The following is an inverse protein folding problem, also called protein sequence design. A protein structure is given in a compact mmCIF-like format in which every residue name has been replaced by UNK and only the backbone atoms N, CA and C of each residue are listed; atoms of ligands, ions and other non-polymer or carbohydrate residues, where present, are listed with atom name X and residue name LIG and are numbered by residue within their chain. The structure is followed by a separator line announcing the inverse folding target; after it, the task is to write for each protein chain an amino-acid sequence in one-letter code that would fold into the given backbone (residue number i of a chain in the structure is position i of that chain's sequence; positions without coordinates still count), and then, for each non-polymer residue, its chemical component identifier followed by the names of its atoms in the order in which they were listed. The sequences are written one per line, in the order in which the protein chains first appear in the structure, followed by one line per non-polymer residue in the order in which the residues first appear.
data_IF_845052839751
#
_entry.id   IF_845052839751
#
_cell.length_a   1.000
_cell.length_b   1.000
_cell.length_c   1.000
_cell.angle_alpha   90.00
_cell.angle_beta   90.00
_cell.angle_gamma   90.00
#
_symmetry.space_group_name_H-M   'P 1'
#
loop_
_entity.id
_entity.type
_entity.pdbx_description
1 polymer ?
#
# COMPACT_ATOMS: atom_id res chain seq x y z
N UNK A 1 12.15 4.10 -3.87
CA UNK A 1 12.88 3.19 -5.14
C UNK A 1 12.58 3.93 -6.48
N UNK A 2 13.30 4.12 -7.15
CA UNK A 2 12.98 5.00 -8.39
C UNK A 2 12.11 4.17 -9.14
N UNK A 3 10.95 4.95 -9.96
CA UNK A 3 9.93 4.28 -11.11
C UNK A 3 9.18 3.23 -9.85
N UNK A 4 8.81 2.99 -8.60
CA UNK A 4 7.53 2.97 -8.47
C UNK A 4 6.29 3.56 -8.67
N UNK A 5 6.34 5.04 -8.74
CA UNK A 5 5.13 5.77 -9.57
C UNK A 5 4.28 5.66 -8.66
N UNK A 6 4.14 6.06 -7.57
CA UNK A 6 3.40 6.63 -6.07
C UNK A 6 1.94 7.64 -6.74
N UNK A 7 0.92 7.13 -6.22
CA UNK A 7 -0.20 8.31 -6.76
C UNK A 7 -1.26 8.36 -5.95
N UNK A 8 -1.12 7.53 -4.60
CA UNK A 8 -2.04 8.05 -4.06
C UNK A 8 -1.50 7.71 -2.19
N UNK A 9 -2.07 8.19 -1.22
CA UNK A 9 -0.94 7.97 0.22
C UNK A 9 -2.49 8.33 1.29
N UNK A 10 -2.45 7.78 2.09
CA UNK A 10 -3.59 8.05 3.24
C UNK A 10 -2.40 8.10 4.72
N UNK A 11 -2.77 8.60 5.57
CA UNK A 11 -2.47 8.56 7.39
C UNK A 11 -3.38 7.20 7.55
N UNK A 12 -3.01 6.50 8.62
CA UNK A 12 -3.61 5.40 9.04
C UNK A 12 -4.72 6.44 10.20
N UNK A 13 -5.89 6.34 10.18
CA UNK A 13 -6.72 6.71 11.42
C UNK A 13 -7.75 6.17 11.84
N UNK A 14 -7.94 4.78 11.42
CA UNK A 14 -8.62 3.98 12.18
C UNK A 14 -8.27 3.18 13.85
N UNK A 15 -8.74 2.53 13.61
CA UNK A 15 -8.37 1.58 15.49
C UNK A 15 -8.15 -0.02 15.32
N UNK A 16 -8.99 -0.49 13.76
CA UNK A 16 -8.96 -1.64 13.39
C UNK A 16 -7.52 -2.77 13.49
N UNK A 17 -6.91 -2.06 12.91
CA UNK A 17 -5.43 -2.44 12.49
C UNK A 17 -5.03 -2.55 14.55
N UNK A 18 -3.40 -3.15 14.25
CA UNK A 18 -2.70 -3.25 15.76
C UNK A 18 -2.04 -1.28 15.90
N UNK A 19 -2.17 -1.26 17.62
CA UNK A 19 -1.78 0.09 17.61
C UNK A 19 -0.26 0.29 17.10
N UNK A 20 0.47 -0.57 16.77
CA UNK A 20 1.87 -0.29 15.74
C UNK A 20 1.62 0.77 14.74
N UNK A 21 0.23 0.55 13.90
CA UNK A 21 -0.13 0.96 12.61
C UNK A 21 -0.99 2.19 12.65
N UNK A 22 -0.99 3.24 14.17
CA UNK A 22 -1.86 4.08 14.52
C UNK A 22 -1.01 5.26 13.61
N UNK A 23 -1.48 5.92 13.13
CA UNK A 23 -0.59 7.34 12.37
C UNK A 23 0.27 6.94 11.33
N UNK A 24 0.19 5.54 10.81
CA UNK A 24 1.38 5.35 10.56
C UNK A 24 0.33 5.28 8.86
N UNK A 25 1.58 5.61 7.36
CA UNK A 25 0.92 6.28 5.90
C UNK A 25 1.79 5.20 5.53
N UNK A 26 0.23 4.88 4.69
CA UNK A 26 -0.06 3.56 3.45
C UNK A 26 0.06 4.39 2.06
N UNK A 27 0.93 4.01 1.19
CA UNK A 27 1.17 4.74 -0.20
C UNK A 27 1.11 4.05 -1.42
N UNK A 28 -0.09 4.14 -2.21
CA UNK A 28 -0.27 2.76 -3.74
C UNK A 28 0.54 3.29 -4.53
N UNK A 29 2.15 2.38 -4.71
CA UNK A 29 2.75 2.21 -5.57
C UNK A 29 2.37 1.57 -7.00
N UNK A 30 1.83 2.29 -8.34
CA UNK A 30 0.98 1.86 -8.84
C UNK A 30 2.32 0.85 -10.15
N UNK A 31 3.73 0.68 -9.89
CA UNK A 31 4.24 -0.01 -10.90
C UNK A 31 5.48 0.86 -11.35
N UNK A 32 6.47 0.15 -12.35
CA UNK A 32 7.07 0.50 -13.09
C UNK A 32 6.87 -0.09 -14.48
N UNK A 33 7.10 1.17 -15.43
CA UNK A 33 7.15 0.66 -16.56
C UNK A 33 7.94 0.63 -17.37
N UNK A 34 9.51 1.46 -17.65
CA UNK A 34 10.36 1.58 -17.84
C UNK A 34 11.58 1.35 -16.77
N UNK A 35 11.65 -0.25 -16.25
CA UNK A 35 13.19 -0.71 -15.40
C UNK A 35 12.63 -2.07 -15.31
N UNK A 36 14.10 -2.18 -14.93
CA UNK A 36 13.93 -3.90 -15.05
C UNK A 36 15.43 -4.06 -14.07
N UNK A 37 15.02 -5.12 -12.91
CA UNK A 37 13.72 -5.92 -12.59
C UNK A 37 12.85 -4.79 -12.08
N UNK A 38 11.40 -4.77 -12.38
CA UNK A 38 10.23 -4.38 -11.61
C UNK A 38 10.06 -3.64 -10.27
N UNK A 39 9.82 -2.57 -10.15
CA UNK A 39 9.27 -2.00 -8.96
C UNK A 39 7.88 -1.18 -8.33
N UNK A 40 7.65 -1.39 -7.44
CA UNK A 40 6.06 -0.95 -7.17
C UNK A 40 5.37 -2.00 -7.09
N UNK A 41 4.33 -1.82 -7.79
CA UNK A 41 2.80 -2.69 -7.87
C UNK A 41 2.49 -3.47 -6.48
N UNK A 42 2.24 -2.91 -5.20
CA UNK A 42 2.01 -2.97 -3.85
C UNK A 42 1.25 -1.36 -3.17
N UNK A 43 0.90 -1.75 -2.48
CA UNK A 43 0.69 -1.07 -1.13
C UNK A 43 1.74 -1.40 0.00
N UNK A 44 2.78 0.30 0.69
CA UNK A 44 3.51 0.04 1.29
C UNK A 44 2.80 0.64 2.50
N UNK A 45 3.08 0.45 3.74
CA UNK A 45 3.29 0.89 4.90
C UNK A 45 4.68 1.82 4.88
N UNK A 46 4.49 3.21 5.54
CA UNK A 46 5.45 3.82 6.27
C UNK A 46 5.54 4.16 7.50
N UNK A 47 6.34 3.59 8.43
CA UNK A 47 6.19 3.66 10.01
C UNK A 47 6.42 4.81 10.50
N UNK A 48 5.50 5.99 11.00
CA UNK A 48 6.08 7.27 11.56
C UNK A 48 6.56 6.40 13.21
N UNK A 49 6.43 5.54 13.95
CA UNK A 49 6.89 5.30 14.94
C UNK A 49 6.42 6.06 16.25
N UNK A 50 4.98 6.50 15.70
CA UNK A 50 4.06 7.07 16.47
C UNK A 50 4.93 8.79 17.49
N UNK A 51 6.14 8.70 16.18
CA UNK A 51 7.14 10.52 16.15
C UNK A 51 6.30 11.37 15.02
N UNK A 52 5.75 10.98 14.74
CA UNK A 52 5.12 11.55 13.21
C UNK A 52 6.43 12.42 12.30
N UNK A 53 7.20 11.16 12.58
CA UNK A 53 8.31 11.19 11.49
C UNK A 53 8.81 10.19 10.80
N UNK A 54 8.93 9.68 9.40
CA UNK A 54 9.25 9.05 9.16
C UNK A 54 10.49 8.53 8.87
N UNK A 55 11.50 7.35 9.34
CA UNK A 55 12.73 7.32 9.06
C UNK A 55 13.25 6.61 7.59
N UNK A 56 12.77 6.84 6.46
CA UNK A 56 13.53 6.86 5.67
C UNK A 56 12.59 5.28 5.17
N UNK A 57 12.56 3.95 6.23
CA UNK A 57 12.12 3.13 5.60
C UNK A 57 10.63 3.07 5.29
N UNK A 58 10.44 1.68 4.48
CA UNK A 58 8.97 1.49 4.82
C UNK A 58 8.83 -0.69 4.52
N UNK A 59 7.90 -0.61 4.62
CA UNK A 59 7.38 -2.39 5.02
C UNK A 59 6.37 -2.62 3.65
N UNK A 60 6.78 -3.69 2.78
CA UNK A 60 5.63 -3.91 2.28
C UNK A 60 4.00 -4.41 2.83
N UNK A 61 3.09 -4.28 2.43
CA UNK A 61 1.82 -4.54 3.17
C UNK A 61 0.72 -5.25 1.98
N UNK A 62 0.59 -4.87 1.18
CA UNK A 62 -0.21 -5.49 0.05
C UNK A 62 -0.25 -6.08 -1.24
N UNK A 63 0.98 -7.01 -1.61
CA UNK A 63 2.31 -7.30 -2.65
C UNK A 63 1.26 -8.55 -3.11
N UNK A 64 2.02 -9.02 -4.14
CA UNK A 64 1.29 -10.40 -5.22
C UNK A 64 1.38 -9.78 -6.54
N UNK A 65 0.78 -8.25 -6.82
CA UNK A 65 0.27 -8.01 -7.82
C UNK A 65 1.80 -8.32 -9.49
N UNK A 66 2.48 -8.88 -9.11
CA UNK A 66 3.74 -9.49 -10.16
C UNK A 66 3.83 -10.57 -10.16
N UNK A 67 3.31 -11.49 -10.79
CA UNK A 67 3.98 -13.26 -10.69
C UNK A 67 5.46 -13.33 -10.54
N UNK A 68 5.56 -14.67 -10.22
CA UNK A 68 7.22 -15.04 -10.33
C UNK A 68 7.88 -14.96 -11.84
N UNK A 69 7.05 -14.95 -12.69
CA UNK A 69 7.30 -14.98 -14.65
C UNK A 69 7.16 -13.29 -14.55
N UNK A 70 7.30 -12.50 -13.74
CA UNK A 70 7.06 -10.81 -14.12
C UNK A 70 5.40 -10.72 -14.84
N UNK A 71 4.82 -11.81 -14.97
CA UNK A 71 3.31 -10.79 -15.45
C UNK A 71 2.84 -9.84 -14.45
N UNK A 72 2.09 -8.94 -14.76
CA UNK A 72 0.94 -7.78 -13.48
C UNK A 72 -0.47 -8.08 -13.85
N UNK A 73 -0.76 -7.93 -12.97
CA UNK A 73 -2.35 -8.49 -12.72
C UNK A 73 -3.06 -7.06 -12.24
N UNK A 74 -2.31 -6.56 -11.52
CA UNK A 74 -2.93 -5.67 -10.46
C UNK A 74 -1.71 -4.70 -10.02
N UNK A 75 -2.80 -3.26 -9.88
CA UNK A 75 -1.94 -1.77 -10.05
C UNK A 75 -2.72 -0.98 -9.35
N UNK A 76 -1.89 -1.07 -8.20
CA UNK A 76 -2.57 -0.01 -6.80
C UNK A 76 -2.43 1.61 -7.41
N UNK A 77 -3.73 2.19 -7.17
CA UNK A 77 -3.76 3.82 -7.67
C UNK A 77 -3.80 4.49 -6.37
N UNK A 78 -5.23 4.35 -5.84
CA UNK A 78 -5.69 5.06 -4.42
C UNK A 78 -5.87 4.58 -2.89
N UNK A 79 -5.54 4.88 -2.34
CA UNK A 79 -5.73 4.09 -0.83
C UNK A 79 -6.20 5.29 0.15
N UNK A 80 -7.96 4.76 0.71
CA UNK A 80 -8.07 5.51 1.40
C UNK A 80 -8.53 4.18 2.77
N UNK A 81 -8.80 4.98 4.20
CA UNK A 81 -9.34 4.34 5.39
C UNK A 81 -10.66 4.28 5.67
N UNK A 82 -11.62 3.36 5.30
CA UNK A 82 -12.66 3.05 5.08
C UNK A 82 -13.15 3.61 6.64
N UNK A 83 -14.84 3.67 6.93
CA UNK A 83 -15.35 4.34 8.48
C UNK A 83 -15.32 3.22 9.41
N UNK A 84 -14.79 1.58 9.02
CA UNK A 84 -14.62 0.94 9.87
C UNK A 84 -13.02 0.35 10.05
N UNK A 85 -12.33 1.06 9.84
CA UNK A 85 -11.08 1.38 10.12
C UNK A 85 -9.93 0.09 8.81
N UNK A 86 -10.89 -0.13 7.96
CA UNK A 86 -10.17 -1.06 7.04
C UNK A 86 -9.52 -0.21 6.30
N UNK A 87 -8.93 -0.93 5.19
CA UNK A 87 -7.82 0.18 3.95
C UNK A 87 -8.97 -0.40 2.79
N UNK A 88 -9.55 0.42 2.06
CA UNK A 88 -9.54 0.23 0.56
C UNK A 88 -9.00 0.92 -0.68
N UNK A 89 -8.35 -0.03 -1.30
CA UNK A 89 -7.40 0.62 -2.02
C UNK A 89 -7.84 -0.15 -3.54
N UNK A 90 -7.92 0.75 -4.45
CA UNK A 90 -8.44 0.91 -5.79
C UNK A 90 -7.15 0.48 -6.86
N UNK A 91 -7.37 -0.58 -7.95
CA UNK A 91 -6.76 -1.13 -8.60
C UNK A 91 -7.50 -0.89 -10.27
N UNK A 92 -6.16 0.12 -11.22
CA UNK A 92 -6.96 0.64 -12.43
C UNK A 92 -6.62 -1.03 -13.08
N UNK A 93 -5.35 -1.96 -12.70
CA UNK A 93 -4.59 -2.59 -13.93
C UNK A 93 -6.00 -4.28 -13.87
N UNK A 94 -6.51 -4.37 -12.93
CA UNK A 94 -7.68 -5.08 -12.90
C UNK A 94 -9.37 -5.03 -13.17
N UNK A 95 -9.17 -4.01 -12.53
CA UNK A 95 -10.35 -2.59 -12.52
C UNK A 95 -11.55 -3.31 -10.76
N UNK A 96 -10.49 -3.99 -9.93
CA UNK A 96 -10.89 -4.31 -8.61
C UNK A 96 -10.73 -2.79 -7.42
N UNK A 97 -11.16 -3.21 -6.96
CA UNK A 97 -11.48 -2.33 -5.42
C UNK A 97 -10.86 -3.26 -3.92
N UNK A 98 -9.78 -3.32 -3.63
CA UNK A 98 -9.58 -4.07 -2.01
C UNK A 98 -10.12 -3.82 -1.09
N UNK A 99 -10.44 -4.55 -0.59
CA UNK A 99 -10.68 -4.04 0.93
C UNK A 99 -9.71 -4.78 1.96
N UNK A 100 -8.70 -4.29 2.85
CA UNK A 100 -7.73 -4.85 3.98
C UNK A 100 -8.46 -4.69 5.07
N UNK A 101 -8.85 -5.81 6.16
CA UNK A 101 -9.08 -5.69 7.12
C UNK A 101 -8.29 -6.90 7.77
N UNK A 102 -8.19 -6.61 9.28
CA UNK A 102 -7.78 -7.44 10.30
C UNK A 102 -8.58 -7.87 11.36
N UNK A 103 -8.36 -8.80 11.09
CA UNK A 103 -9.13 -10.04 12.01
C UNK A 103 -8.37 -10.97 13.69
N UNK A 104 -7.63 -10.44 13.82
CA UNK A 104 -6.82 -10.14 15.22
C UNK A 104 -6.50 -12.01 15.46
N UNK A 105 -6.40 -12.60 14.20
CA UNK A 105 -6.43 -14.02 15.13
C UNK A 105 -4.93 -14.36 15.33
#
# INVERSE_FOLDING_TARGET
QPHSAPLSFAFYTGDQFPAEYHGDLFLALHGSWNRQPRTGYELVRVPLHQQGKASGEYEDFLTGFVTSEGNVWGRPVGVAVAKDGSLLVSDDGSGTIWRVSYEGK
#
